data_IF_714290570689
#
_entry.id   IF_714290570689
#
_cell.length_a   1.000
_cell.length_b   1.000
_cell.length_c   1.000
_cell.angle_alpha   90.00
_cell.angle_beta   90.00
_cell.angle_gamma   90.00
#
_symmetry.space_group_name_H-M   'P 1'
#
loop_
_entity.id
_entity.type
_entity.pdbx_description
1 polymer ?
#
# COMPACT_ATOMS: atom_id res chain seq x y z
N UNK A 1 -18.34 46.32 47.20
CA UNK A 1 -16.67 45.40 47.87
C UNK A 1 -17.35 44.29 47.70
N UNK A 2 -16.51 43.23 47.18
CA UNK A 2 -16.18 41.70 46.37
C UNK A 2 -17.16 41.47 45.21
N UNK A 3 -16.11 41.76 44.26
CA UNK A 3 -15.42 40.69 43.11
C UNK A 3 -16.52 39.82 42.61
N UNK A 4 -16.05 40.09 41.40
CA UNK A 4 -16.51 38.73 39.88
C UNK A 4 -15.50 37.65 40.26
N UNK A 5 -16.32 36.38 39.99
CA UNK A 5 -15.72 35.17 39.59
C UNK A 5 -16.29 34.91 37.91
N UNK A 6 -14.58 35.03 37.13
CA UNK A 6 -14.81 35.09 35.81
C UNK A 6 -14.98 33.90 35.27
N UNK A 7 -15.97 33.25 34.42
CA UNK A 7 -16.10 33.05 33.30
C UNK A 7 -14.81 32.29 32.47
N UNK A 8 -14.27 31.37 32.26
CA UNK A 8 -12.70 30.78 32.00
C UNK A 8 -13.97 29.95 30.70
N UNK A 9 -13.33 30.86 29.55
CA UNK A 9 -13.83 30.69 28.44
C UNK A 9 -12.30 29.51 27.83
N UNK A 10 -12.77 28.52 27.75
CA UNK A 10 -11.87 27.31 27.44
C UNK A 10 -12.21 27.65 25.82
N UNK A 11 -11.53 28.14 25.29
CA UNK A 11 -11.16 28.02 24.06
C UNK A 11 -10.56 26.47 23.58
N UNK A 12 -11.52 25.68 23.39
CA UNK A 12 -10.60 24.50 22.65
C UNK A 12 -10.06 24.85 20.88
N UNK A 13 -8.66 24.39 21.05
CA UNK A 13 -7.93 24.22 19.94
C UNK A 13 -8.74 23.52 18.98
N UNK A 14 -9.88 23.91 18.03
CA UNK A 14 -10.61 23.70 16.76
C UNK A 14 -9.14 22.69 16.19
N UNK A 15 -8.59 21.36 16.18
CA UNK A 15 -7.71 20.76 15.92
C UNK A 15 -8.24 20.82 14.02
N UNK A 16 -7.41 21.30 13.55
CA UNK A 16 -7.31 22.01 12.21
C UNK A 16 -7.17 20.03 11.36
N UNK A 17 -8.09 19.31 10.88
CA UNK A 17 -7.48 18.24 10.40
C UNK A 17 -6.36 18.31 9.61
N UNK A 18 -5.46 19.30 9.26
CA UNK A 18 -4.65 19.04 8.49
C UNK A 18 -3.88 17.39 8.47
N UNK A 19 -4.69 16.05 7.86
CA UNK A 19 -4.40 15.08 7.59
C UNK A 19 -3.22 14.98 7.21
N UNK A 20 -2.46 14.44 7.68
CA UNK A 20 -0.65 14.12 6.93
C UNK A 20 -0.53 13.12 6.40
N UNK A 21 -0.78 13.50 5.08
CA UNK A 21 -0.59 12.59 3.97
C UNK A 21 0.48 12.02 4.12
N UNK A 22 0.54 10.70 4.39
CA UNK A 22 1.54 9.77 4.76
C UNK A 22 1.58 7.98 4.16
N UNK A 23 3.22 8.21 3.47
CA UNK A 23 3.60 6.91 3.13
C UNK A 23 4.79 6.10 3.75
N UNK A 24 4.18 4.89 4.41
CA UNK A 24 5.15 4.01 4.78
C UNK A 24 5.63 3.31 3.83
N UNK A 25 6.79 2.62 3.70
CA UNK A 25 7.78 1.36 2.95
C UNK A 25 8.31 0.72 4.68
N UNK A 26 7.93 -0.49 4.23
CA UNK A 26 8.52 -1.16 5.20
C UNK A 26 9.43 -3.24 4.34
N UNK A 27 10.23 -2.60 4.14
CA UNK A 27 10.97 -4.48 3.47
C UNK A 27 11.67 -5.34 4.22
N UNK A 28 11.24 -6.31 4.04
CA UNK A 28 11.61 -7.33 4.61
C UNK A 28 12.29 -8.78 3.68
N UNK A 29 13.92 -8.49 3.74
CA UNK A 29 13.95 -9.96 2.75
C UNK A 29 15.31 -11.17 3.49
N UNK A 30 15.10 -11.75 3.25
CA UNK A 30 15.94 -13.15 3.99
C UNK A 30 15.96 -13.18 5.42
N UNK A 31 14.96 -12.35 6.17
CA UNK A 31 14.37 -12.30 7.24
C UNK A 31 15.23 -10.82 8.31
N UNK A 32 15.55 -10.20 6.86
CA UNK A 32 16.31 -8.62 7.46
C UNK A 32 15.79 -7.73 7.06
N UNK A 33 15.71 -6.98 7.88
CA UNK A 33 14.91 -5.20 7.34
C UNK A 33 15.82 -4.84 6.36
N UNK A 34 15.31 -4.24 5.17
CA UNK A 34 15.64 -3.21 4.40
C UNK A 34 15.40 -2.08 4.82
N UNK A 35 16.84 -0.83 5.30
CA UNK A 35 16.53 0.11 5.61
C UNK A 35 16.60 0.95 4.40
N UNK A 36 15.83 2.08 4.24
CA UNK A 36 15.52 3.09 3.59
C UNK A 36 15.69 4.60 3.71
N UNK A 37 16.12 5.53 2.78
CA UNK A 37 15.90 6.79 3.30
C UNK A 37 14.24 7.39 2.51
N UNK A 38 14.14 8.27 3.42
CA UNK A 38 12.77 8.66 3.00
C UNK A 38 12.51 9.18 1.70
N UNK A 39 13.28 9.70 1.34
CA UNK A 39 12.98 10.34 -0.44
C UNK A 39 13.15 8.86 -1.09
N UNK A 40 13.73 7.79 -0.64
CA UNK A 40 13.45 6.20 -1.41
C UNK A 40 12.32 5.19 -1.11
N UNK A 41 11.93 5.61 0.57
CA UNK A 41 10.56 5.11 0.52
C UNK A 41 9.12 5.45 -0.28
N UNK A 42 9.57 7.17 -0.90
CA UNK A 42 8.10 7.54 -1.13
C UNK A 42 8.77 7.12 -2.77
N UNK A 43 9.70 6.95 -3.56
CA UNK A 43 9.93 6.94 -4.88
C UNK A 43 9.50 5.19 -4.73
N UNK A 44 10.08 4.11 -3.91
CA UNK A 44 9.55 2.85 -3.61
C UNK A 44 7.97 2.48 -4.09
N UNK A 45 7.15 3.50 -2.69
CA UNK A 45 5.85 3.33 -2.67
C UNK A 45 5.22 3.53 -4.10
N UNK A 46 5.96 5.00 -4.47
CA UNK A 46 5.37 4.92 -6.19
C UNK A 46 5.65 4.16 -7.12
N UNK A 47 7.01 3.53 -7.45
CA UNK A 47 7.16 1.91 -7.99
C UNK A 47 6.14 1.45 -8.01
N UNK A 48 5.83 1.06 -6.94
CA UNK A 48 4.91 0.11 -6.01
C UNK A 48 3.24 0.18 -6.52
N UNK A 49 3.19 1.31 -6.73
CA UNK A 49 1.63 1.74 -7.12
C UNK A 49 1.81 1.56 -8.87
N UNK A 50 2.71 1.97 -9.51
CA UNK A 50 2.65 2.13 -11.16
C UNK A 50 2.67 0.63 -11.46
N UNK A 51 3.60 -0.02 -10.31
CA UNK A 51 3.60 -1.60 -10.82
C UNK A 51 2.27 -2.51 -10.70
N UNK A 52 1.18 -1.90 -9.76
CA UNK A 52 -0.52 -2.26 -9.40
C UNK A 52 -0.87 -2.06 -10.51
N UNK A 53 -0.76 -0.74 -11.39
CA UNK A 53 -1.69 0.18 -12.03
C UNK A 53 -1.38 -0.69 -13.92
N UNK A 54 -0.17 -1.78 -13.82
CA UNK A 54 0.08 -2.53 -15.07
C UNK A 54 -0.58 -4.18 -14.62
N UNK A 55 -1.52 -4.06 -13.33
CA UNK A 55 -1.73 -5.24 -13.51
C UNK A 55 -3.02 -5.87 -14.11
N UNK A 56 -3.04 -7.10 -15.03
CA UNK A 56 -4.24 -7.69 -16.12
C UNK A 56 -5.13 -8.25 -15.03
N UNK A 57 -4.77 -8.71 -13.87
CA UNK A 57 -5.86 -9.61 -13.59
C UNK A 57 -6.09 -9.70 -12.42
N UNK A 58 -7.28 -9.12 -11.89
CA UNK A 58 -7.39 -9.90 -10.05
C UNK A 58 -7.76 -10.93 -10.01
N UNK A 59 -6.35 -11.68 -8.75
CA UNK A 59 -6.65 -13.21 -8.49
C UNK A 59 -8.10 -13.49 -7.95
N UNK A 60 -8.61 -15.02 -7.81
CA UNK A 60 -9.44 -15.10 -7.25
C UNK A 60 -9.39 -15.42 -5.66
N UNK A 61 -10.38 -15.75 -5.23
CA UNK A 61 -10.33 -15.98 -4.08
C UNK A 61 -9.56 -17.21 -3.43
N UNK A 62 -8.55 -18.07 -3.79
CA UNK A 62 -7.77 -18.54 -3.12
C UNK A 62 -6.56 -18.03 -2.49
N UNK A 63 -6.14 -16.87 -3.93
CA UNK A 63 -5.41 -16.09 -3.40
C UNK A 63 -5.73 -14.68 -2.30
N UNK A 64 -6.64 -14.24 -3.11
CA UNK A 64 -6.98 -12.66 -2.29
C UNK A 64 -7.35 -13.28 -0.60
N UNK A 65 -7.35 -13.66 0.10
CA UNK A 65 -7.07 -14.10 1.87
C UNK A 65 -6.31 -13.65 2.57
N UNK A 66 -6.88 -13.39 3.93
CA UNK A 66 -6.27 -12.72 5.08
C UNK A 66 -5.19 -13.77 5.25
N UNK A 67 -5.01 -15.51 5.25
CA UNK A 67 -4.35 -16.26 5.72
C UNK A 67 -2.96 -15.74 4.29
N UNK A 68 -2.92 -15.45 3.61
CA UNK A 68 -2.29 -15.29 2.15
C UNK A 68 -1.24 -14.10 2.76
N UNK A 69 -2.31 -13.07 2.52
CA UNK A 69 -1.67 -11.81 3.80
C UNK A 69 -0.48 -12.17 4.73
N UNK A 70 -1.19 -12.84 5.29
CA UNK A 70 -0.06 -13.34 7.51
C UNK A 70 0.97 -14.24 6.46
N UNK A 71 0.54 -14.98 5.96
CA UNK A 71 1.70 -15.90 5.35
C UNK A 71 3.06 -15.13 4.51
N UNK A 72 2.71 -14.07 3.27
CA UNK A 72 3.78 -12.90 2.79
C UNK A 72 4.17 -11.98 3.83
N UNK A 73 3.47 -11.67 4.89
CA UNK A 73 3.91 -10.87 5.67
C UNK A 73 5.00 -11.77 6.92
N UNK A 74 5.30 -13.12 6.94
CA UNK A 74 6.30 -13.92 7.42
C UNK A 74 7.35 -13.82 6.55
N UNK A 75 7.77 -13.87 5.44
CA UNK A 75 8.17 -14.15 4.06
C UNK A 75 8.85 -12.98 3.53
N UNK A 76 10.15 -12.81 2.54
CA UNK A 76 10.50 -11.69 1.85
C UNK A 76 9.64 -11.31 1.72
N UNK A 77 9.17 -9.76 1.92
CA UNK A 77 7.84 -8.87 1.16
C UNK A 77 8.51 -7.32 1.60
N UNK A 78 7.76 -6.52 0.86
CA UNK A 78 7.50 -5.21 0.50
C UNK A 78 5.98 -4.63 0.92
N UNK A 79 5.83 -4.12 2.48
CA UNK A 79 4.50 -3.53 2.75
C UNK A 79 4.94 -1.97 2.73
N UNK A 80 3.34 -1.35 1.81
CA UNK A 80 3.14 -0.10 1.41
C UNK A 80 2.07 -0.04 2.47
N UNK A 81 2.18 1.07 2.94
CA UNK A 81 0.80 1.64 3.48
C UNK A 81 0.24 3.21 3.25
N UNK A 82 -0.31 3.56 2.70
CA UNK A 82 -1.13 5.11 2.61
C UNK A 82 -2.04 5.49 3.81
N UNK A 83 -2.13 6.38 3.92
CA UNK A 83 -2.99 7.31 4.98
C UNK A 83 -2.51 9.19 4.98
N UNK A 84 -4.05 9.20 4.07
CA UNK A 84 -5.16 8.41 3.62
C UNK A 84 -5.15 7.08 2.44
N UNK A 85 -6.17 6.34 2.77
CA UNK A 85 -5.65 5.38 1.67
C UNK A 85 -5.56 5.93 -0.16
N UNK A 86 -4.95 5.54 -1.46
CA UNK A 86 -5.05 6.01 -2.49
C UNK A 86 -5.72 5.24 -3.49
N UNK A 87 -6.49 6.25 -4.48
CA UNK A 87 -7.47 5.81 -5.48
C UNK A 87 -6.28 5.64 -6.64
N UNK A 88 -6.53 4.01 -7.01
CA UNK A 88 -5.87 3.28 -8.31
C UNK A 88 -7.12 2.99 -8.75
N UNK A 89 -6.90 3.67 -10.44
CA UNK A 89 -8.07 3.48 -11.61
C UNK A 89 -7.15 2.97 -12.75
N UNK A 90 -7.43 1.35 -12.81
CA UNK A 90 -6.82 0.49 -13.92
C UNK A 90 -7.54 -0.88 -14.85
N UNK A 91 -7.13 -0.73 -16.11
CA UNK A 91 -7.72 -1.62 -16.49
C UNK A 91 -7.53 -3.33 -16.20
N UNK A 92 -8.23 -4.14 -15.57
CA UNK A 92 -8.06 -5.34 -15.20
C UNK A 92 -9.12 -6.43 -15.38
N UNK A 93 -8.98 -7.52 -15.83
CA UNK A 93 -10.12 -8.58 -16.02
C UNK A 93 -10.50 -9.49 -14.05
N UNK A 94 -11.76 -9.66 -13.85
CA UNK A 94 -11.76 -10.45 -12.60
C UNK A 94 -12.61 -11.42 -13.12
N UNK A 95 -13.85 -11.59 -13.85
CA UNK A 95 -13.85 -12.81 -14.81
C UNK A 95 -14.51 -12.90 -16.05
N UNK A 96 -13.93 -11.94 -16.78
CA UNK A 96 -14.70 -11.65 -18.01
C UNK A 96 -13.57 -10.54 -18.81
N UNK A 97 -14.24 -9.71 -19.62
CA UNK A 97 -13.10 -8.97 -20.33
C UNK A 97 -12.71 -8.15 -19.58
N UNK A 98 -11.83 -7.52 -19.66
CA UNK A 98 -10.88 -6.36 -19.02
C UNK A 98 -11.81 -5.61 -18.84
N UNK A 99 -11.94 -4.12 -17.66
CA UNK A 99 -12.68 -3.06 -17.77
C UNK A 99 -11.88 -2.26 -16.82
N UNK A 100 -12.03 -0.70 -16.67
CA UNK A 100 -11.81 -0.10 -15.63
C UNK A 100 -12.57 -0.26 -14.11
N UNK A 101 -11.40 -0.21 -13.54
CA UNK A 101 -12.00 -0.25 -11.82
C UNK A 101 -11.69 0.70 -10.94
N UNK A 102 -11.61 1.00 -9.84
CA UNK A 102 -11.31 1.82 -8.98
C UNK A 102 -11.28 1.10 -7.78
N UNK A 103 -9.65 1.07 -7.39
CA UNK A 103 -9.41 0.53 -5.84
C UNK A 103 -9.00 1.64 -4.88
N UNK A 104 -9.67 1.21 -4.11
CA UNK A 104 -9.01 1.79 -2.91
C UNK A 104 -7.65 1.12 -2.00
N UNK A 105 -7.06 1.51 -2.14
CA UNK A 105 -5.45 1.04 -1.63
C UNK A 105 -5.00 1.65 -0.19
N UNK A 106 -5.56 1.15 0.76
CA UNK A 106 -5.14 1.01 2.09
C UNK A 106 -3.32 0.68 2.46
N UNK A 107 -3.27 -0.67 2.05
CA UNK A 107 -1.94 -1.15 2.30
C UNK A 107 -1.87 -2.08 0.98
N UNK A 108 0.03 -2.25 0.51
CA UNK A 108 0.21 -3.05 -0.67
C UNK A 108 1.09 -3.67 0.16
N UNK A 109 1.06 -5.61 0.02
CA UNK A 109 2.11 -6.09 0.33
C UNK A 109 2.53 -7.26 -1.07
N UNK A 110 3.70 -6.75 -1.47
CA UNK A 110 4.28 -7.23 -2.58
C UNK A 110 5.61 -8.28 -2.08
N UNK A 111 5.05 -9.44 -2.58
CA UNK A 111 6.30 -10.92 -1.91
C UNK A 111 7.30 -10.61 -2.60
N UNK A 112 8.33 -10.22 -2.44
CA UNK A 112 9.60 -10.07 -3.11
C UNK A 112 10.83 -11.42 -3.03
N UNK A 113 11.60 -11.23 -4.01
CA UNK A 113 12.82 -12.25 -4.02
C UNK A 113 13.54 -11.35 -4.71
N UNK A 114 15.00 -12.19 -4.71
CA UNK A 114 15.99 -11.77 -5.20
C UNK A 114 16.07 -12.35 -7.02
N UNK A 115 15.96 -12.79 -7.47
CA UNK A 115 15.64 -13.68 -8.05
C UNK A 115 14.81 -14.10 -9.19
N UNK A 116 13.73 -13.56 -8.68
CA UNK A 116 12.16 -13.33 -8.95
C UNK A 116 11.01 -12.37 -8.67
N UNK A 117 9.99 -12.19 -9.89
CA UNK A 117 8.86 -11.13 -9.32
C UNK A 117 8.59 -11.68 -8.90
N UNK A 118 7.64 -10.95 -8.28
CA UNK A 118 5.92 -11.63 -7.53
C UNK A 118 5.31 -12.06 -8.40
N UNK A 119 4.25 -12.86 -8.12
CA UNK A 119 3.51 -13.76 -8.64
C UNK A 119 2.52 -13.05 -8.59
N UNK A 120 2.00 -12.20 -7.85
CA UNK A 120 0.84 -11.25 -7.48
C UNK A 120 1.30 -10.75 -6.17
N UNK A 121 0.28 -9.49 -6.50
CA UNK A 121 0.17 -8.12 -5.18
C UNK A 121 -0.66 -8.59 -4.10
N UNK A 122 -0.65 -8.34 -2.93
CA UNK A 122 -1.85 -8.72 -2.36
C UNK A 122 -1.97 -6.96 -2.18
N UNK A 123 -3.12 -6.55 -1.87
CA UNK A 123 -4.54 -5.22 -1.80
C UNK A 123 -4.86 -5.12 -0.42
N UNK A 124 -5.04 -4.57 0.49
CA UNK A 124 -6.05 -4.12 1.65
C UNK A 124 -6.89 -2.77 1.29
N UNK A 125 -8.10 -2.90 0.85
CA UNK A 125 -9.20 -2.22 0.19
C UNK A 125 -10.14 -2.43 1.54
N UNK A 126 -10.03 -1.08 2.71
CA UNK A 126 -11.27 -1.05 3.55
C UNK A 126 -11.44 -2.14 4.53
N UNK A 127 -10.25 -2.76 4.62
CA UNK A 127 -10.52 -4.05 5.42
C UNK A 127 -11.07 -5.00 4.46
N UNK A 128 -10.69 -5.25 3.31
CA UNK A 128 -10.92 -6.41 2.26
C UNK A 128 -9.56 -6.76 1.55
N UNK A 129 -9.46 -7.72 1.91
CA UNK A 129 -8.36 -8.65 0.83
C UNK A 129 -8.55 -8.68 -0.78
N UNK A 130 -7.91 -8.03 -1.47
CA UNK A 130 -7.33 -8.04 -2.98
C UNK A 130 -6.38 -8.96 -3.43
N UNK A 131 -5.97 -9.09 -4.74
CA UNK A 131 -5.00 -9.91 -5.17
C UNK A 131 -4.66 -9.48 -6.60
N UNK A 132 -3.55 -9.33 -7.29
CA UNK A 132 -3.37 -8.84 -8.94
C UNK A 132 -2.23 -9.13 -9.16
N UNK A 133 -2.31 -9.87 -10.15
CA UNK A 133 -1.85 -10.44 -11.21
C UNK A 133 -1.34 -9.73 -12.64
N UNK A 134 -0.33 -10.42 -13.28
CA UNK A 134 -0.06 -10.30 -14.84
C UNK A 134 0.47 -9.08 -14.74
N UNK A 135 1.12 -8.10 -14.09
CA UNK A 135 1.81 -7.23 -14.32
C UNK A 135 3.24 -6.67 -15.33
N UNK A 136 3.24 -5.32 -15.69
CA UNK A 136 4.57 -5.35 -16.54
C UNK A 136 5.66 -5.78 -15.90
N UNK A 137 6.45 -6.67 -16.82
CA UNK A 137 7.86 -7.40 -16.25
C UNK A 137 8.90 -6.14 -16.19
N UNK A 138 8.70 -4.92 -16.87
CA UNK A 138 9.30 -3.53 -16.95
C UNK A 138 9.25 -2.97 -15.63
N UNK A 139 8.08 -2.72 -14.83
CA UNK A 139 7.49 -2.15 -13.40
C UNK A 139 7.80 -2.94 -12.67
N UNK A 140 8.00 -4.14 -12.88
CA UNK A 140 8.88 -5.37 -11.71
C UNK A 140 10.22 -5.07 -11.62
N UNK A 141 10.78 -4.73 -12.86
CA UNK A 141 12.36 -4.78 -12.90
C UNK A 141 12.08 -3.38 -12.17
N UNK A 142 11.63 -2.43 -12.54
CA UNK A 142 12.08 -0.91 -11.90
C UNK A 142 11.57 -0.79 -10.42
N UNK A 143 11.63 -1.66 -9.86
CA UNK A 143 10.86 -1.67 -8.36
C UNK A 143 11.59 -2.86 -7.70
N UNK A 144 12.45 -3.59 -8.36
CA UNK A 144 13.36 -4.74 -8.17
C UNK A 144 14.91 -3.65 -7.90
N UNK A 145 15.15 -2.94 -8.92
CA UNK A 145 16.20 -2.15 -8.79
C UNK A 145 16.29 -1.11 -7.64
N UNK A 146 15.36 -0.65 -6.99
CA UNK A 146 14.89 0.08 -6.30
C UNK A 146 15.31 -0.16 -4.96
N UNK A 147 15.05 -1.69 -4.82
CA UNK A 147 15.19 -2.09 -3.52
C UNK A 147 16.97 -3.07 -3.75
N UNK A 148 17.48 -2.84 -4.26
CA UNK A 148 19.30 -3.54 -4.29
C UNK A 148 19.87 -1.78 -3.61
#
# INVERSE_FOLDING_TARGET
>A
MRTLAWIAFVALPVLAHAGTDTVAVVGIQDGRPLVFTREAEERIAELARELLLTALVEAGPPIATERRWKEARRASHLHVSFTPARTAIFRFSTTGPAAEHEVQVDEMLIPISKDRWPDYILVRERGKMRAFSKYDPRQAEALQDALQ
#
